data_IF_686690761702
#
_entry.id   IF_686690761702
#
_cell.length_a   1.000
_cell.length_b   1.000
_cell.length_c   1.000
_cell.angle_alpha   90.00
_cell.angle_beta   90.00
_cell.angle_gamma   90.00
#
_symmetry.space_group_name_H-M   'P 1'
#
loop_
_entity.id
_entity.type
_entity.pdbx_description
1 polymer ?
#
# COMPACT_ATOMS: atom_id res chain seq x y z
N UNK A 1 70.90 8.54 -13.71
CA UNK A 1 71.27 7.65 -12.85
C UNK A 1 70.59 6.59 -12.02
N UNK A 2 69.18 6.20 -12.31
CA UNK A 2 68.63 4.35 -12.26
C UNK A 2 69.31 4.41 -10.84
N UNK A 3 68.59 3.67 -9.94
CA UNK A 3 67.44 2.40 -10.36
C UNK A 3 66.44 2.74 -8.93
N UNK A 4 65.16 2.60 -9.17
CA UNK A 4 63.85 1.51 -8.93
C UNK A 4 64.18 0.37 -7.64
N UNK A 5 63.59 0.79 -6.73
CA UNK A 5 63.16 -0.04 -5.83
C UNK A 5 62.09 0.01 -6.03
N UNK A 6 60.69 -1.05 -6.17
CA UNK A 6 59.32 -1.59 -5.97
C UNK A 6 59.12 -2.44 -5.14
N UNK A 7 58.23 -1.72 -3.91
CA UNK A 7 57.31 -2.52 -3.17
C UNK A 7 56.36 -1.77 -3.24
N UNK A 8 54.80 -3.00 -3.96
CA UNK A 8 53.81 -3.00 -3.28
C UNK A 8 53.49 -3.67 -1.66
N UNK A 9 52.71 -2.94 -1.77
CA UNK A 9 51.10 -3.37 -0.89
C UNK A 9 50.76 -3.25 0.13
N UNK A 10 49.41 -3.07 0.15
CA UNK A 10 48.43 -3.20 1.06
C UNK A 10 48.16 -2.35 2.01
N UNK A 11 46.67 -2.04 2.91
CA UNK A 11 45.61 -1.41 2.32
C UNK A 11 44.68 -0.77 2.89
N UNK A 12 43.74 0.08 2.55
CA UNK A 12 42.89 0.69 3.37
C UNK A 12 42.63 2.03 2.76
N UNK A 13 41.85 1.61 1.53
CA UNK A 13 40.06 1.71 1.50
C UNK A 13 39.19 2.33 2.41
N UNK A 14 39.26 3.42 2.64
CA UNK A 14 38.10 4.73 2.78
C UNK A 14 37.65 5.23 1.79
N UNK A 15 36.61 4.16 1.11
CA UNK A 15 35.86 4.55 0.30
C UNK A 15 34.41 4.42 0.86
N UNK A 16 34.02 5.67 1.32
CA UNK A 16 32.84 5.76 2.10
C UNK A 16 32.09 5.90 0.70
N UNK A 17 31.16 4.52 1.07
CA UNK A 17 29.90 3.90 0.01
C UNK A 17 28.95 4.77 0.25
N UNK A 18 28.38 5.44 -0.55
CA UNK A 18 26.92 6.03 -0.70
C UNK A 18 26.37 4.11 0.38
N UNK A 19 25.81 5.08 1.28
CA UNK A 19 24.20 4.40 1.95
C UNK A 19 23.30 4.24 0.89
N UNK A 20 23.57 2.96 -0.12
CA UNK A 20 22.14 2.70 -0.85
C UNK A 20 21.35 2.18 0.64
N UNK A 21 20.16 2.25 0.69
CA UNK A 21 19.16 1.27 1.00
C UNK A 21 19.01 0.41 0.13
N UNK A 22 19.93 -0.71 1.20
CA UNK A 22 19.30 -1.91 0.12
C UNK A 22 17.83 -2.36 0.91
N UNK A 23 17.16 -2.27 -0.44
CA UNK A 23 16.06 -2.61 -0.42
C UNK A 23 16.48 -4.19 -0.01
N UNK A 24 15.79 -4.70 0.68
CA UNK A 24 15.89 -6.49 0.58
C UNK A 24 14.67 -6.75 -0.38
N UNK A 25 15.77 -7.26 -1.59
CA UNK A 25 14.94 -8.05 -2.27
C UNK A 25 14.82 -9.20 -2.15
N UNK A 26 13.17 -9.28 -1.09
CA UNK A 26 12.42 -10.16 -0.80
C UNK A 26 12.71 -10.87 -2.36
N UNK A 27 13.18 -12.00 -2.82
CA UNK A 27 13.53 -12.96 -3.54
C UNK A 27 11.93 -14.34 -3.04
N UNK A 28 11.00 -13.59 -2.91
CA UNK A 28 9.71 -14.31 -3.42
C UNK A 28 9.60 -14.23 -5.07
N UNK A 29 9.71 -15.71 -5.13
CA UNK A 29 9.09 -16.42 -6.41
C UNK A 29 7.88 -16.03 -6.75
N UNK A 30 6.94 -15.44 -7.82
CA UNK A 30 6.04 -14.83 -8.22
C UNK A 30 4.75 -15.69 -8.26
N UNK A 31 4.56 -16.74 -8.43
CA UNK A 31 3.63 -17.99 -8.88
C UNK A 31 2.98 -18.21 -7.46
N UNK A 32 2.16 -18.19 -7.03
CA UNK A 32 1.05 -18.78 -6.16
C UNK A 32 1.53 -18.92 -4.89
N UNK A 33 1.70 -17.87 -4.49
CA UNK A 33 1.42 -17.62 -2.41
C UNK A 33 0.22 -16.84 -2.73
N UNK A 34 -0.58 -17.07 -2.04
CA UNK A 34 -1.95 -15.71 -1.67
C UNK A 34 -1.35 -15.00 -0.82
N UNK A 35 -1.61 -13.83 -1.40
CA UNK A 35 -0.91 -12.70 -0.84
C UNK A 35 -1.15 -12.50 0.26
N UNK A 36 -0.39 -12.14 1.56
CA UNK A 36 -0.72 -12.33 2.70
C UNK A 36 -1.82 -11.10 2.65
N UNK A 37 -2.93 -10.65 3.44
CA UNK A 37 -4.07 -9.79 3.84
C UNK A 37 -3.40 -8.43 4.30
N UNK A 38 -2.00 -8.83 5.53
CA UNK A 38 -1.61 -7.92 5.93
C UNK A 38 -0.81 -6.79 4.96
N UNK A 39 -0.06 -7.34 3.72
CA UNK A 39 0.31 -6.74 2.29
C UNK A 39 0.00 -6.34 1.40
N UNK A 40 -1.03 -6.85 1.70
CA UNK A 40 -2.94 -5.94 0.44
C UNK A 40 -3.07 -4.81 1.49
N UNK A 41 -3.08 -4.91 2.58
CA UNK A 41 -3.73 -3.79 3.67
C UNK A 41 -2.81 -2.67 3.40
N UNK A 42 -1.06 -2.94 3.56
CA UNK A 42 -0.43 -1.87 3.67
C UNK A 42 -0.68 -1.45 1.97
N UNK A 43 -0.29 -2.10 0.93
CA UNK A 43 -0.42 -1.55 -0.54
C UNK A 43 -1.73 -0.84 -0.60
N UNK A 44 -3.13 -1.00 0.20
CA UNK A 44 -4.29 -0.31 0.18
C UNK A 44 -3.84 0.89 0.36
N UNK A 45 -3.43 0.82 1.92
CA UNK A 45 -3.21 2.63 2.36
C UNK A 45 -1.94 3.13 1.65
N UNK A 46 -1.22 2.55 1.07
CA UNK A 46 -0.21 3.05 0.59
C UNK A 46 -1.08 3.82 -0.68
N UNK A 47 -1.49 3.19 -1.49
CA UNK A 47 -2.53 3.33 -2.55
C UNK A 47 -3.29 5.08 -2.32
N UNK A 48 -3.92 4.53 -1.42
CA UNK A 48 -5.03 5.84 -0.92
C UNK A 48 -4.38 6.58 -0.90
N UNK A 49 -3.27 6.54 -0.08
CA UNK A 49 -2.31 8.15 0.39
C UNK A 49 -2.02 8.44 -1.15
N UNK A 50 -1.37 7.94 -2.11
CA UNK A 50 -0.92 8.33 -2.94
C UNK A 50 -2.04 8.60 -4.33
N UNK A 51 -2.85 8.43 -4.55
CA UNK A 51 -4.30 8.71 -5.02
C UNK A 51 -5.01 9.81 -4.55
N UNK A 52 -5.13 10.14 -3.06
CA UNK A 52 -5.55 11.34 -2.85
C UNK A 52 -4.06 12.51 -2.82
N UNK A 53 -2.85 12.40 -3.43
CA UNK A 53 -2.10 13.00 -3.75
C UNK A 53 -2.22 13.42 -5.11
N UNK A 54 -2.64 12.47 -5.73
CA UNK A 54 -2.55 12.81 -6.97
C UNK A 54 -4.08 13.74 -7.52
N UNK A 55 -4.67 13.70 -6.57
CA UNK A 55 -6.37 14.27 -6.34
C UNK A 55 -5.63 15.63 -6.53
N UNK A 56 -5.04 16.22 -5.35
CA UNK A 56 -4.83 17.39 -5.27
C UNK A 56 -3.62 18.17 -6.25
N UNK A 57 -2.79 17.33 -7.33
CA UNK A 57 -1.98 17.44 -8.20
C UNK A 57 -2.35 17.23 -9.05
N UNK A 58 -3.58 17.88 -9.97
CA UNK A 58 -4.40 17.28 -11.71
C UNK A 58 -3.04 16.39 -12.31
N UNK A 59 -2.71 15.37 -11.78
CA UNK A 59 -2.08 14.10 -12.52
C UNK A 59 -2.98 13.00 -13.05
N UNK A 60 -2.07 12.70 -14.02
CA UNK A 60 -2.38 10.90 -14.06
C UNK A 60 -2.97 10.19 -12.93
N UNK A 61 -4.26 9.64 -12.58
CA UNK A 61 -5.19 8.95 -11.59
C UNK A 61 -4.44 7.29 -11.62
N UNK A 62 -3.09 7.06 -11.94
CA UNK A 62 -2.61 5.95 -11.71
C UNK A 62 -3.15 4.89 -10.57
N UNK A 63 -2.73 5.63 -9.72
CA UNK A 63 -2.78 4.54 -8.19
C UNK A 63 -4.18 4.71 -8.00
N UNK A 64 -5.16 5.42 -8.40
CA UNK A 64 -6.91 5.62 -8.57
C UNK A 64 -6.97 4.16 -8.96
N UNK A 65 -6.42 3.69 -9.92
CA UNK A 65 -7.14 2.85 -10.75
C UNK A 65 -6.46 1.21 -10.46
N UNK A 66 -4.77 1.39 -9.94
CA UNK A 66 -4.40 0.48 -9.23
C UNK A 66 -4.87 0.17 -7.78
N UNK A 67 -5.58 1.11 -7.40
CA UNK A 67 -6.22 1.00 -5.85
C UNK A 67 -7.81 0.53 -6.32
N UNK A 68 -8.40 0.87 -7.74
CA UNK A 68 -9.64 -0.06 -7.54
C UNK A 68 -9.51 -1.75 -7.82
N UNK A 69 -8.69 -2.08 -8.43
CA UNK A 69 -8.68 -3.30 -8.26
C UNK A 69 -7.74 -4.39 -7.47
N UNK A 70 -6.97 -3.43 -6.23
CA UNK A 70 -6.63 -3.72 -5.54
C UNK A 70 -7.64 -4.03 -4.12
N UNK A 71 -8.80 -2.94 -4.13
CA UNK A 71 -10.16 -3.23 -3.47
C UNK A 71 -10.69 -4.68 -4.22
N UNK A 72 -10.90 -4.98 -5.79
CA UNK A 72 -11.79 -5.58 -5.95
C UNK A 72 -11.17 -7.00 -5.13
N UNK A 73 -9.48 -7.53 -4.83
CA UNK A 73 -9.37 -7.97 -4.87
C UNK A 73 -9.76 -8.21 -2.79
N UNK A 74 -9.48 -7.49 -1.81
CA UNK A 74 -10.73 -6.80 -0.40
C UNK A 74 -11.27 -7.47 -0.60
N UNK A 75 -12.62 -6.92 -1.88
CA UNK A 75 -13.47 -7.88 -1.94
C UNK A 75 -13.97 -8.98 -1.88
N UNK A 76 -12.80 -9.79 -2.39
CA UNK A 76 -12.73 -11.24 -2.80
C UNK A 76 -12.46 -11.99 -1.64
N UNK A 77 -12.53 -11.44 -0.47
CA UNK A 77 -11.18 -12.03 0.67
C UNK A 77 -12.65 -12.96 1.51
N UNK A 78 -12.66 -14.62 1.59
CA UNK A 78 -13.85 -15.25 2.27
C UNK A 78 -13.36 -14.69 4.11
N UNK A 79 -14.19 -15.55 4.43
CA UNK A 79 -14.73 -15.55 6.04
C UNK A 79 -13.52 -15.41 7.26
N UNK A 80 -12.67 -16.55 6.67
CA UNK A 80 -11.25 -16.78 7.39
C UNK A 80 -10.12 -16.02 7.16
N UNK A 81 -9.92 -15.49 5.82
CA UNK A 81 -9.15 -14.44 5.73
C UNK A 81 -9.67 -13.43 6.07
N UNK A 82 -10.44 -12.91 6.32
CA UNK A 82 -11.18 -11.80 7.43
C UNK A 82 -11.07 -11.83 8.63
N UNK A 83 -11.08 -13.26 9.10
CA UNK A 83 -11.07 -13.35 10.53
C UNK A 83 -9.30 -13.02 11.14
N UNK A 84 -8.30 -13.10 10.51
CA UNK A 84 -7.43 -13.14 10.84
C UNK A 84 -6.33 -11.89 10.50
N UNK A 85 -6.95 -11.04 9.88
CA UNK A 85 -6.94 -9.35 9.88
C UNK A 85 -5.66 -8.93 10.84
N UNK A 86 -5.10 -8.87 10.52
CA UNK A 86 -3.96 -7.62 11.57
C UNK A 86 -5.03 -6.44 11.57
N UNK A 87 -5.14 -6.46 13.19
CA UNK A 87 -6.22 -5.27 13.42
C UNK A 87 -5.74 -4.05 13.07
N UNK A 88 -4.52 -3.38 13.38
CA UNK A 88 -4.02 -2.30 13.12
C UNK A 88 -3.63 -1.73 11.75
N UNK A 89 -3.48 -2.46 11.10
CA UNK A 89 -3.28 -2.58 9.18
C UNK A 89 -4.70 -2.21 8.86
N UNK A 90 -5.79 -2.70 9.80
CA UNK A 90 -7.09 -3.01 8.95
C UNK A 90 -7.46 -2.18 9.53
N UNK A 91 -7.40 -1.27 10.45
CA UNK A 91 -7.66 0.36 10.73
C UNK A 91 -7.17 1.33 10.12
N UNK A 92 -5.93 1.26 9.50
CA UNK A 92 -5.27 2.14 8.84
C UNK A 92 -5.59 2.39 7.29
N UNK A 93 -5.48 1.00 7.09
CA UNK A 93 -6.57 0.84 5.80
C UNK A 93 -7.82 1.80 5.70
N UNK A 94 -8.25 1.22 6.33
CA UNK A 94 -9.77 2.06 6.71
C UNK A 94 -9.65 3.59 6.91
N UNK A 95 -8.86 3.72 7.91
CA UNK A 95 -9.04 5.42 7.86
C UNK A 95 -8.45 6.10 6.38
N UNK A 96 -7.21 5.43 6.13
CA UNK A 96 -6.73 6.18 4.43
C UNK A 96 -7.92 6.11 3.41
N UNK A 97 -8.69 4.71 2.85
CA UNK A 97 -10.13 4.67 2.63
C UNK A 97 -10.87 5.91 2.76
N UNK A 98 -11.25 5.83 4.14
CA UNK A 98 -11.89 6.86 4.46
C UNK A 98 -12.07 8.58 4.04
N UNK A 99 -10.68 8.94 4.15
CA UNK A 99 -9.98 10.06 3.86
C UNK A 99 -9.86 10.56 2.32
N UNK A 100 -9.48 9.52 1.72
CA UNK A 100 -10.17 9.40 -0.02
C UNK A 100 -11.31 9.78 -0.01
N UNK A 101 -12.31 8.90 0.16
CA UNK A 101 -13.83 9.03 -0.11
C UNK A 101 -14.27 10.30 0.22
N UNK A 102 -13.79 10.70 1.45
CA UNK A 102 -14.23 12.47 1.72
C UNK A 102 -13.51 13.35 0.38
N UNK A 103 -12.30 12.93 0.18
CA UNK A 103 -11.90 14.15 -1.06
C UNK A 103 -13.09 13.84 -2.55
N UNK A 104 -13.05 12.92 -2.55
CA UNK A 104 -13.50 11.81 -4.20
C UNK A 104 -14.30 12.91 -4.74
N UNK A 105 -15.95 13.13 -3.80
CA UNK A 105 -16.77 14.08 -4.45
C UNK A 105 -16.19 15.46 -4.96
N UNK A 106 -15.17 16.11 -4.54
CA UNK A 106 -14.80 16.98 -4.99
C UNK A 106 -13.97 17.44 -5.96
N UNK A 107 -13.24 16.21 -6.48
CA UNK A 107 -12.24 16.08 -7.55
C UNK A 107 -12.91 15.79 -8.80
N UNK A 108 -12.18 16.00 -9.66
CA UNK A 108 -13.44 16.06 -11.35
C UNK A 108 -12.51 14.80 -11.93
N UNK A 109 -12.52 13.32 -11.58
CA UNK A 109 -11.79 12.39 -11.76
C UNK A 109 -12.80 11.13 -12.28
N UNK A 110 -12.67 11.20 -13.83
CA UNK A 110 -13.29 10.07 -14.42
C UNK A 110 -13.39 8.74 -13.43
N UNK A 111 -14.40 8.25 -13.13
CA UNK A 111 -14.46 6.78 -12.61
C UNK A 111 -14.68 7.40 -11.35
N UNK A 112 -14.52 8.26 -10.58
CA UNK A 112 -14.67 8.78 -9.26
C UNK A 112 -16.01 7.79 -8.73
N UNK A 113 -16.67 7.96 -9.03
CA UNK A 113 -18.31 7.10 -9.07
C UNK A 113 -17.95 5.90 -8.28
N UNK A 114 -17.47 5.11 -9.48
CA UNK A 114 -17.15 3.53 -9.35
C UNK A 114 -16.23 3.19 -8.32
N UNK A 115 -14.91 4.22 -7.99
CA UNK A 115 -14.37 4.03 -6.99
C UNK A 115 -14.78 4.64 -5.98
N UNK A 116 -15.29 5.47 -5.47
CA UNK A 116 -16.21 5.37 -4.45
C UNK A 116 -17.03 4.40 -3.97
N UNK A 117 -17.82 3.97 -4.69
CA UNK A 117 -18.75 2.75 -4.36
C UNK A 117 -17.73 1.85 -3.92
N UNK A 118 -16.36 1.07 -4.62
CA UNK A 118 -15.19 0.41 -4.44
C UNK A 118 -15.28 0.44 -2.96
N UNK A 119 -14.84 1.28 -2.68
CA UNK A 119 -14.00 2.28 -1.51
C UNK A 119 -15.20 1.84 -0.38
N UNK A 120 -16.68 2.36 -0.24
CA UNK A 120 -17.42 1.89 0.49
C UNK A 120 -17.97 0.65 0.86
N UNK A 121 -17.61 -0.71 0.03
CA UNK A 121 -18.03 -2.11 0.00
C UNK A 121 -16.68 -2.65 0.93
N UNK A 122 -15.92 -1.63 0.84
CA UNK A 122 -14.60 -2.28 1.31
C UNK A 122 -14.27 -1.89 2.78
N UNK A 123 -14.43 -0.59 3.08
CA UNK A 123 -14.59 0.05 4.05
C UNK A 123 -16.27 -0.96 5.15
N UNK A 124 -16.90 -1.27 4.53
CA UNK A 124 -18.04 -2.26 5.34
C UNK A 124 -17.16 -3.50 5.79
N UNK A 125 -16.48 -3.95 4.76
CA UNK A 125 -15.90 -5.22 5.12
C UNK A 125 -15.25 -4.91 6.19
N UNK A 126 -13.92 -4.18 6.10
CA UNK A 126 -12.45 -3.54 6.91
C UNK A 126 -13.63 -3.84 8.49
N UNK A 127 -14.74 -2.92 8.17
CA UNK A 127 -15.68 -2.48 9.67
C UNK A 127 -16.34 -3.63 10.63
N UNK A 128 -16.54 -4.60 9.29
CA UNK A 128 -17.10 -5.83 9.67
C UNK A 128 -16.16 -6.87 10.78
N UNK A 129 -14.96 -7.02 9.73
CA UNK A 129 -14.19 -7.64 10.72
C UNK A 129 -13.35 -6.85 11.63
N UNK A 130 -13.38 -5.49 12.15
CA UNK A 130 -13.06 -5.07 13.25
C UNK A 130 -14.04 -4.95 14.22
N UNK A 131 -15.16 -5.76 13.86
CA UNK A 131 -16.59 -5.60 15.16
C UNK A 131 -17.06 -4.49 15.22
N UNK A 132 -16.54 -3.13 14.50
CA UNK A 132 -17.13 -2.18 14.07
C UNK A 132 -18.88 -2.18 13.40
N UNK A 133 -19.54 -2.95 14.31
CA UNK A 133 -20.64 -2.87 13.65
C UNK A 133 -21.24 -1.78 14.05
N UNK A 134 -21.45 -0.90 13.47
CA UNK A 134 -22.52 0.51 13.29
C UNK A 134 -23.91 0.18 13.97
N UNK A 135 -24.00 0.22 15.22
CA UNK A 135 -24.86 0.47 16.35
C UNK A 135 -26.16 1.02 15.23
N UNK A 136 -26.77 0.16 14.65
CA UNK A 136 -27.96 0.72 14.37
C UNK A 136 -29.12 0.58 15.21
N UNK A 137 -29.35 1.10 16.00
CA UNK A 137 -30.18 1.03 17.40
C UNK A 137 -31.27 1.36 16.69
N UNK A 138 -32.01 -0.23 16.61
CA UNK A 138 -33.38 -0.27 16.18
C UNK A 138 -34.27 0.55 17.02
N UNK A 139 -34.98 1.34 16.36
CA UNK A 139 -36.28 1.98 17.11
C UNK A 139 -37.75 1.46 16.76
#
# INVERSE_FOLDING_TARGET
MSEATRERSSTARGERAILSPQGSRHSASPEDAPEDTTDVLRQCTALAARARTDLLGQRHHAAAQELEQLLGQVLSWEAEARADLDPTMTALAAAALQDLAEQLPHAAVEGAARLCAAIGAALELLHDAMGVRSLTTTA
#
